data_IF_545308894109
#
_entry.id   IF_545308894109
#
_cell.length_a   1.000
_cell.length_b   1.000
_cell.length_c   1.000
_cell.angle_alpha   90.00
_cell.angle_beta   90.00
_cell.angle_gamma   90.00
#
_symmetry.space_group_name_H-M   'P 1'
#
loop_
_entity.id
_entity.type
_entity.pdbx_description
1 polymer ?
#
# COMPACT_ATOMS: atom_id res chain seq x y z
N UNK A 1 19.88 12.71 4.59
CA UNK A 1 18.78 11.52 3.63
C UNK A 1 17.50 11.65 4.43
N UNK A 2 15.75 12.31 4.10
CA UNK A 2 15.10 12.33 5.21
C UNK A 2 14.02 10.97 4.43
N UNK A 3 14.69 9.92 5.14
CA UNK A 3 13.63 8.69 4.71
C UNK A 3 11.98 9.19 5.54
N UNK A 4 10.95 8.51 5.07
CA UNK A 4 9.57 8.48 5.88
C UNK A 4 10.25 7.83 6.80
N UNK A 5 10.49 7.44 7.90
CA UNK A 5 10.54 6.81 9.18
C UNK A 5 8.81 6.33 9.73
N UNK A 6 9.07 5.30 10.11
CA UNK A 6 7.70 4.63 10.44
C UNK A 6 8.12 3.78 11.98
N UNK A 7 7.55 3.88 13.03
CA UNK A 7 7.29 2.98 13.70
C UNK A 7 6.73 1.12 13.18
N UNK A 8 7.18 0.06 13.71
CA UNK A 8 6.68 -1.14 13.21
C UNK A 8 5.36 -1.32 13.66
N UNK A 9 4.44 -0.75 15.14
CA UNK A 9 3.15 -0.50 15.20
C UNK A 9 2.92 0.34 14.43
N UNK A 10 3.11 1.19 13.61
CA UNK A 10 2.11 1.72 12.56
C UNK A 10 1.82 1.29 11.57
N UNK A 11 2.68 0.78 10.83
CA UNK A 11 2.58 -0.30 9.74
C UNK A 11 1.92 -1.56 9.99
N UNK A 12 1.51 -2.03 11.35
CA UNK A 12 0.86 -2.95 11.46
C UNK A 12 -0.70 -2.92 11.51
N UNK A 13 -0.84 -1.52 12.24
CA UNK A 13 -1.92 -1.10 12.61
C UNK A 13 -2.57 -0.49 11.32
N UNK A 14 -1.87 0.05 10.29
CA UNK A 14 -2.83 0.31 9.20
C UNK A 14 -3.57 -0.97 8.20
N UNK A 15 -2.31 -1.84 8.29
CA UNK A 15 -2.30 -3.11 7.96
C UNK A 15 -3.93 -3.76 8.28
N UNK A 16 -3.93 -3.91 9.77
CA UNK A 16 -5.12 -4.62 10.18
C UNK A 16 -6.24 -3.74 9.87
N UNK A 17 -5.82 -2.19 9.86
CA UNK A 17 -7.25 -1.58 9.36
C UNK A 17 -7.38 -1.32 8.45
N UNK A 18 -6.48 -1.56 7.41
CA UNK A 18 -6.81 -2.18 6.08
C UNK A 18 -7.69 -3.57 5.69
N UNK A 19 -7.48 -4.74 6.51
CA UNK A 19 -7.89 -5.91 6.45
C UNK A 19 -9.84 -6.14 7.09
N UNK A 20 -9.65 -4.95 7.90
CA UNK A 20 -10.86 -4.95 8.41
C UNK A 20 -11.95 -3.99 7.25
N UNK A 21 -11.12 -3.08 7.01
CA UNK A 21 -11.96 -2.28 6.13
C UNK A 21 -11.90 -2.69 4.28
N UNK A 22 -11.07 -3.36 4.08
CA UNK A 22 -11.45 -4.43 2.81
C UNK A 22 -12.22 -5.56 2.65
N UNK A 23 -11.84 -6.13 4.05
CA UNK A 23 -12.93 -7.64 3.80
C UNK A 23 -13.68 -8.30 3.09
N UNK A 24 -14.21 -7.37 3.26
CA UNK A 24 -16.13 -7.59 2.81
C UNK A 24 -15.65 -7.54 0.67
N UNK A 25 -14.66 -6.45 0.26
CA UNK A 25 -14.23 -6.42 -1.21
C UNK A 25 -13.39 -7.21 -1.94
N UNK A 26 -12.42 -7.83 -0.66
CA UNK A 26 -11.44 -9.12 -1.26
C UNK A 26 -11.83 -10.34 -1.42
N UNK A 27 -11.28 -10.70 -2.13
CA UNK A 27 -11.25 -12.15 -2.72
C UNK A 27 -10.79 -12.93 -1.51
N UNK A 28 -11.11 -14.70 -1.61
CA UNK A 28 -10.93 -15.05 -0.32
C UNK A 28 -9.39 -16.07 -0.32
N UNK A 29 -8.58 -15.10 -1.47
CA UNK A 29 -7.04 -15.28 -1.23
C UNK A 29 -6.40 -14.76 -0.58
N UNK A 30 -6.68 -13.23 -1.03
CA UNK A 30 -6.06 -12.59 -0.59
C UNK A 30 -5.84 -11.94 0.84
N UNK A 31 -6.72 -11.98 1.78
CA UNK A 31 -6.12 -11.92 3.08
C UNK A 31 -4.70 -12.33 3.53
N UNK A 32 -5.16 -13.73 3.20
CA UNK A 32 -3.46 -14.23 3.37
C UNK A 32 -2.39 -13.57 3.14
N UNK A 33 -2.21 -12.94 1.77
CA UNK A 33 -1.21 -11.98 1.70
C UNK A 33 -0.93 -10.31 2.32
N UNK A 34 -1.45 -10.04 3.00
CA UNK A 34 -2.14 -9.10 4.39
C UNK A 34 -1.39 -9.67 5.31
N UNK A 35 -1.74 -11.24 5.54
CA UNK A 35 -1.69 -11.80 6.64
C UNK A 35 -0.05 -11.74 6.92
N UNK A 36 0.89 -12.77 5.20
CA UNK A 36 2.28 -12.69 4.93
C UNK A 36 2.96 -11.32 5.01
N UNK A 37 2.19 -10.33 4.90
CA UNK A 37 3.04 -8.98 4.86
C UNK A 37 3.09 -8.48 6.24
N UNK A 38 2.37 -8.98 7.45
CA UNK A 38 2.11 -8.62 8.55
C UNK A 38 3.66 -9.07 9.65
N UNK A 39 3.31 -10.90 8.84
CA UNK A 39 4.22 -11.21 9.63
C UNK A 39 5.55 -11.22 9.14
N UNK A 40 5.79 -10.65 7.84
CA UNK A 40 7.02 -10.01 7.31
C UNK A 40 7.67 -8.97 8.34
N UNK A 41 6.97 -7.99 8.23
CA UNK A 41 7.20 -6.18 9.26
C UNK A 41 7.59 -7.05 10.70
N UNK A 42 6.82 -7.87 11.27
CA UNK A 42 7.18 -8.22 12.74
C UNK A 42 8.70 -8.63 12.79
N UNK A 43 9.25 -9.31 11.48
CA UNK A 43 10.02 -10.38 11.76
C UNK A 43 11.32 -9.07 11.27
N UNK A 44 11.12 -8.11 10.68
CA UNK A 44 12.03 -6.89 10.22
C UNK A 44 12.07 -6.56 11.90
N UNK A 45 10.95 -6.05 12.99
CA UNK A 45 11.09 -5.19 14.33
C UNK A 45 12.35 -6.80 14.95
N UNK A 46 12.35 -7.70 14.86
CA UNK A 46 13.00 -8.58 15.64
C UNK A 46 14.71 -8.40 14.90
N UNK A 47 15.03 -8.44 13.72
CA UNK A 47 16.36 -8.43 13.17
C UNK A 47 17.19 -7.40 12.84
N UNK A 48 16.22 -6.62 12.46
CA UNK A 48 17.00 -5.28 11.66
C UNK A 48 17.72 -5.21 10.46
N UNK A 49 18.01 -4.78 9.84
CA UNK A 49 18.84 -4.33 8.16
C UNK A 49 17.76 -3.96 7.50
N UNK A 50 18.02 -4.34 5.80
CA UNK A 50 17.27 -3.87 5.14
C UNK A 50 16.81 -5.25 4.57
N UNK A 51 15.55 -5.23 3.44
CA UNK A 51 14.79 -6.52 3.31
C UNK A 51 13.72 -5.78 2.30
N UNK A 52 13.40 -6.61 1.27
CA UNK A 52 12.16 -6.09 0.64
C UNK A 52 11.34 -6.79 0.39
N UNK A 53 9.80 -6.27 0.66
CA UNK A 53 8.75 -6.67 1.31
C UNK A 53 7.57 -6.37 -0.08
N UNK A 54 6.79 -7.41 -0.51
CA UNK A 54 6.06 -7.75 -1.73
C UNK A 54 5.05 -8.35 -1.65
N UNK A 55 3.77 -7.93 -2.44
CA UNK A 55 2.59 -8.13 -2.63
C UNK A 55 2.84 -8.90 -4.70
N UNK A 56 3.70 -9.93 -5.00
CA UNK A 56 3.94 -10.04 -6.35
C UNK A 56 2.61 -10.37 -7.42
N UNK A 57 3.36 -10.35 -8.71
CA UNK A 57 2.33 -10.22 -9.65
C UNK A 57 1.79 -11.54 -9.81
N UNK A 58 2.61 -12.91 -9.09
CA UNK A 58 1.40 -13.67 -9.62
C UNK A 58 0.72 -14.31 -8.50
N UNK A 59 0.77 -13.43 -7.29
CA UNK A 59 -0.16 -13.36 -6.16
C UNK A 59 -0.72 -12.11 -5.48
N UNK A 60 -1.58 -11.31 -6.80
CA UNK A 60 -1.79 -10.26 -6.59
C UNK A 60 -2.94 -9.93 -5.52
N UNK A 61 -2.85 -8.95 -4.60
CA UNK A 61 -4.51 -8.58 -3.71
C UNK A 61 -5.97 -8.29 -4.82
N UNK A 62 -6.54 -9.41 -4.73
CA UNK A 62 -7.65 -9.43 -5.88
C UNK A 62 -8.88 -8.72 -4.63
N UNK A 63 -9.50 -7.80 -5.39
CA UNK A 63 -11.15 -7.81 -5.06
C UNK A 63 -12.08 -8.81 -5.64
N UNK A 64 -13.36 -8.91 -5.10
CA UNK A 64 -14.20 -9.87 -5.50
C UNK A 64 -14.75 -8.97 -6.95
N UNK A 65 -15.26 -10.10 -7.81
CA UNK A 65 -15.88 -9.38 -9.31
C UNK A 65 -16.99 -8.45 -9.36
N UNK A 66 -16.72 -7.64 -9.73
CA UNK A 66 -18.32 -6.62 -9.63
C UNK A 66 -18.86 -7.61 -10.92
N UNK A 67 -20.25 -7.88 -10.97
CA UNK A 67 -21.22 -7.97 -11.81
C UNK A 67 -21.84 -6.92 -12.29
N UNK A 68 -21.18 -6.08 -12.80
CA UNK A 68 -21.64 -4.74 -13.24
C UNK A 68 -22.24 -3.40 -12.41
N UNK A 69 -22.39 -3.84 -10.92
CA UNK A 69 -22.53 -2.63 -9.66
C UNK A 69 -21.65 -1.41 -9.77
N UNK A 70 -20.63 -1.49 -10.62
CA UNK A 70 -19.20 -0.48 -10.48
C UNK A 70 -20.26 0.90 -11.75
N UNK A 71 -21.27 0.24 -12.62
CA UNK A 71 -22.04 1.66 -13.16
C UNK A 71 -22.75 2.42 -12.25
N UNK A 72 -23.13 3.61 -12.24
CA UNK A 72 -23.85 4.88 -11.42
C UNK A 72 -25.38 4.23 -11.54
N UNK A 73 -26.03 4.08 -10.18
CA UNK A 73 -27.54 3.33 -10.41
C UNK A 73 -28.48 3.51 -11.06
N UNK A 74 -28.37 5.00 -11.69
CA UNK A 74 -29.11 5.42 -12.70
C UNK A 74 -29.20 4.96 -14.34
N UNK A 75 -27.73 4.10 -14.03
CA UNK A 75 -27.53 3.25 -15.91
C UNK A 75 -27.86 2.00 -15.65
N UNK A 76 -27.50 1.24 -16.69
CA UNK A 76 -28.27 -0.27 -17.31
C UNK A 76 -27.24 -0.74 -16.65
N UNK A 77 -26.98 -1.46 -15.93
CA UNK A 77 -25.38 -2.74 -15.37
C UNK A 77 -24.82 -3.19 -16.28
N UNK A 78 -23.49 -3.12 -16.49
CA UNK A 78 -22.66 -3.37 -17.65
C UNK A 78 -22.90 -4.82 -17.06
N UNK A 79 -22.53 -5.18 -18.66
CA UNK A 79 -22.65 -6.54 -18.42
C UNK A 79 -21.33 -6.92 -18.93
N UNK A 80 -20.10 -6.19 -18.55
CA UNK A 80 -18.39 -6.68 -18.12
C UNK A 80 -18.10 -7.17 -16.99
N UNK A 81 -17.77 -7.91 -16.27
CA UNK A 81 -17.21 -8.58 -15.31
C UNK A 81 -15.79 -8.13 -14.87
N UNK A 82 -16.02 -7.27 -13.95
CA UNK A 82 -14.41 -6.80 -13.75
C UNK A 82 -13.87 -6.85 -12.13
N UNK A 83 -12.28 -6.81 -11.49
CA UNK A 83 -11.67 -7.21 -10.75
C UNK A 83 -10.76 -6.13 -10.23
N UNK A 84 -10.68 -5.40 -9.19
CA UNK A 84 -9.48 -5.10 -8.88
C UNK A 84 -8.38 -5.69 -8.63
N UNK A 85 -7.07 -5.42 -8.71
CA UNK A 85 -5.89 -6.04 -8.41
C UNK A 85 -4.67 -4.97 -8.34
N UNK A 86 -3.91 -5.66 -7.42
CA UNK A 86 -3.14 -4.54 -6.33
C UNK A 86 -1.75 -5.68 -6.26
N UNK A 87 -0.86 -5.12 -6.68
CA UNK A 87 0.32 -5.82 -6.55
C UNK A 87 1.57 -4.36 -6.03
N UNK A 88 2.99 -4.59 -5.59
CA UNK A 88 3.78 -3.75 -4.99
C UNK A 88 4.97 -3.97 -4.29
N UNK A 89 5.77 -3.46 -4.58
CA UNK A 89 7.39 -4.31 -3.75
C UNK A 89 7.84 -2.77 -3.05
N UNK A 90 8.30 -3.09 -2.22
CA UNK A 90 9.23 -2.13 -1.08
C UNK A 90 10.46 -2.23 -0.50
N UNK A 91 11.50 -1.65 -0.65
CA UNK A 91 12.39 -2.13 -0.25
C UNK A 91 12.59 -1.07 1.14
N UNK A 92 13.19 -1.84 2.39
CA UNK A 92 12.68 -1.18 3.33
C UNK A 92 14.16 -1.39 4.31
N UNK A 93 14.54 -0.52 5.19
CA UNK A 93 15.54 -0.60 5.97
C UNK A 93 14.84 -0.19 7.49
N UNK A 94 15.29 -1.89 8.43
CA UNK A 94 14.29 -1.43 9.52
C UNK A 94 16.25 -1.31 10.35
N UNK A 95 16.74 -0.48 11.37
CA UNK A 95 17.52 0.11 11.86
C UNK A 95 16.64 1.37 13.12
N UNK A 96 18.05 1.26 14.34
CA UNK A 96 17.59 2.25 15.92
C UNK A 96 17.81 3.32 15.18
N UNK A 97 16.83 3.81 15.44
CA UNK A 97 17.23 5.73 15.78
C UNK A 97 16.67 6.26 16.68
N UNK A 98 17.73 7.62 17.18
CA UNK A 98 17.60 8.33 18.18
C UNK A 98 16.64 9.18 18.23
N UNK A 99 14.89 8.71 18.51
CA UNK A 99 14.11 9.37 18.71
C UNK A 99 13.66 10.03 19.86
N UNK A 100 13.31 11.52 19.85
CA UNK A 100 12.96 12.18 21.29
C UNK A 100 11.44 12.04 21.24
N UNK A 101 11.14 12.10 21.98
CA UNK A 101 9.44 12.07 22.97
C UNK A 101 9.00 13.16 22.65
N UNK A 102 7.90 13.99 21.56
CA UNK A 102 7.43 15.28 21.28
C UNK A 102 6.95 15.81 22.34
N UNK A 103 6.10 14.96 23.82
CA UNK A 103 5.23 15.24 24.35
C UNK A 103 6.39 15.34 25.68
N UNK A 104 7.37 15.45 25.83
CA UNK A 104 8.79 15.35 26.60
C UNK A 104 9.86 15.90 26.04
N UNK A 105 10.11 16.80 25.38
CA UNK A 105 11.58 17.29 24.65
C UNK A 105 12.52 17.52 25.50
N UNK A 106 12.53 17.96 26.78
CA UNK A 106 13.71 17.60 27.56
C UNK A 106 14.47 16.32 27.82
N UNK A 107 13.60 15.17 27.38
CA UNK A 107 14.35 13.96 27.88
C UNK A 107 15.30 13.44 26.80
N UNK A 108 16.23 12.76 27.27
CA UNK A 108 17.46 11.71 26.17
C UNK A 108 16.56 11.36 25.07
N UNK A 109 17.06 11.29 23.87
CA UNK A 109 16.50 10.53 22.95
C UNK A 109 16.85 8.98 22.82
N UNK A 110 15.68 8.37 22.91
CA UNK A 110 15.81 6.80 23.18
C UNK A 110 15.70 5.99 21.68
N UNK A 111 16.85 5.22 21.41
CA UNK A 111 17.22 4.20 20.34
C UNK A 111 15.90 3.23 20.36
N UNK A 112 14.96 4.38 18.92
CA UNK A 112 13.71 3.69 18.81
C UNK A 112 14.33 2.65 17.18
N UNK A 113 13.35 1.15 17.26
CA UNK A 113 13.11 0.83 16.09
C UNK A 113 12.19 1.22 14.64
N UNK A 114 12.72 1.81 13.34
CA UNK A 114 12.04 2.45 12.93
C UNK A 114 12.62 1.95 11.38
N UNK A 115 11.45 1.48 10.68
CA UNK A 115 11.42 1.04 8.86
C UNK A 115 10.92 2.36 8.25
N UNK A 116 12.26 2.08 7.50
CA UNK A 116 12.82 3.48 6.16
C UNK A 116 12.31 2.66 4.95
N UNK A 117 11.94 3.60 4.31
CA UNK A 117 11.62 3.05 3.07
C UNK A 117 12.77 3.94 2.09
N UNK A 118 13.76 3.10 2.05
CA UNK A 118 15.10 3.40 0.99
C UNK A 118 15.87 2.81 -0.20
N UNK A 119 14.92 2.59 -1.30
CA UNK A 119 14.95 2.33 -2.47
C UNK A 119 13.69 2.17 -3.38
N UNK A 120 13.21 1.03 -4.18
CA UNK A 120 12.13 0.82 -4.35
C UNK A 120 10.97 0.94 -4.12
N UNK A 121 10.14 1.41 -3.89
CA UNK A 121 8.69 1.51 -3.60
C UNK A 121 7.91 2.07 -4.59
N UNK A 122 7.12 1.09 -4.89
CA UNK A 122 5.81 0.54 -6.11
C UNK A 122 5.15 0.34 -6.00
N UNK A 123 4.15 0.68 -6.10
CA UNK A 123 2.18 0.07 -5.78
C UNK A 123 1.31 0.02 -6.91
N UNK A 124 1.03 -0.74 -7.63
CA UNK A 124 0.41 -1.19 -9.02
C UNK A 124 -1.06 -1.25 -8.51
N UNK A 125 -2.02 -0.77 -9.00
CA UNK A 125 -3.31 -1.07 -8.83
C UNK A 125 -3.81 -1.15 -10.38
N UNK A 126 -4.58 -2.22 -10.76
CA UNK A 126 -5.32 -2.42 -12.11
C UNK A 126 -6.82 -2.68 -11.79
N UNK A 127 -7.61 -2.28 -12.68
CA UNK A 127 -8.60 -2.81 -13.28
C UNK A 127 -8.86 -4.13 -14.48
N UNK A 128 -9.26 -5.42 -14.01
CA UNK A 128 -9.10 -6.19 -14.94
C UNK A 128 -10.64 -6.59 -15.38
N UNK A 129 -10.42 -7.14 -16.93
CA UNK A 129 -11.56 -7.57 -17.04
C UNK A 129 -11.33 -9.31 -16.65
N UNK A 130 -12.43 -9.35 -16.30
CA UNK A 130 -12.63 -11.62 -15.53
C UNK A 130 -12.18 -12.37 -16.77
N UNK A 131 -12.70 -12.02 -17.65
CA UNK A 131 -12.75 -13.20 -18.53
C UNK A 131 -11.57 -12.64 -19.86
N UNK A 132 -11.28 -11.47 -20.07
CA UNK A 132 -10.29 -11.63 -21.00
C UNK A 132 -8.83 -11.23 -20.24
N UNK A 133 -8.64 -11.10 -18.63
CA UNK A 133 -7.72 -10.92 -18.06
C UNK A 133 -7.13 -9.07 -18.47
N UNK A 134 -7.33 -8.65 -19.56
CA UNK A 134 -7.03 -7.63 -19.60
C UNK A 134 -7.10 -6.65 -18.72
N UNK A 135 -6.13 -5.72 -18.69
CA UNK A 135 -5.94 -4.05 -18.22
C UNK A 135 -7.01 -3.48 -18.50
N UNK A 136 -8.13 -3.15 -17.92
CA UNK A 136 -9.45 -2.28 -18.28
C UNK A 136 -8.62 -0.90 -17.62
N UNK A 137 -8.12 -0.48 -16.85
CA UNK A 137 -7.40 0.63 -16.38
C UNK A 137 -5.90 0.23 -15.10
N UNK A 138 -5.23 1.56 -15.40
CA UNK A 138 -4.36 1.33 -14.41
C UNK A 138 -3.66 2.26 -13.92
N UNK A 139 -3.14 2.32 -12.45
CA UNK A 139 -2.77 3.48 -11.68
C UNK A 139 -1.66 3.25 -11.34
N UNK A 140 -0.38 3.46 -11.34
CA UNK A 140 1.04 3.05 -10.86
C UNK A 140 1.21 4.54 -9.27
N UNK A 141 2.14 3.79 -8.71
CA UNK A 141 2.50 4.77 -7.37
C UNK A 141 4.10 4.52 -7.16
N UNK A 142 4.63 5.54 -7.25
CA UNK A 142 6.07 5.26 -7.31
C UNK A 142 6.90 6.30 -6.01
N UNK A 143 7.55 5.66 -4.90
CA UNK A 143 8.63 6.71 -4.35
C UNK A 143 9.73 6.36 -4.35
N UNK A 144 10.54 7.39 -4.93
CA UNK A 144 11.79 7.54 -5.86
C UNK A 144 12.65 8.00 -4.24
N UNK A 145 13.87 7.39 -4.96
CA UNK A 145 15.16 7.61 -3.66
C UNK A 145 15.50 9.25 -4.39
N UNK A 146 15.91 10.17 -3.24
CA UNK A 146 16.19 11.22 -3.12
C UNK A 146 17.49 11.97 -4.03
N UNK A 147 18.20 10.78 -4.34
CA UNK A 147 19.14 11.09 -5.37
C UNK A 147 19.19 10.83 -6.47
N UNK A 148 17.86 10.21 -7.30
CA UNK A 148 17.09 10.06 -8.40
C UNK A 148 16.57 11.44 -8.91
N UNK A 149 16.93 12.29 -9.83
CA UNK A 149 16.64 13.28 -10.83
C UNK A 149 15.27 13.16 -11.06
N UNK A 150 14.22 13.71 -10.27
CA UNK A 150 13.06 13.10 -10.45
C UNK A 150 12.52 11.92 -9.70
N UNK A 151 11.97 12.15 -8.90
CA UNK A 151 10.90 12.26 -8.10
C UNK A 151 10.22 12.39 -6.97
N UNK A 152 9.81 12.78 -6.03
CA UNK A 152 9.09 13.00 -5.09
C UNK A 152 7.35 12.42 -5.47
N UNK A 153 6.92 11.32 -5.10
CA UNK A 153 5.54 10.43 -5.51
C UNK A 153 5.03 10.86 -7.01
N UNK A 154 5.29 9.58 -7.75
CA UNK A 154 4.68 10.03 -8.81
C UNK A 154 3.20 9.18 -8.57
N UNK A 155 2.05 9.39 -9.32
CA UNK A 155 0.75 8.89 -9.67
C UNK A 155 0.86 8.57 -10.78
N UNK A 156 1.18 7.73 -11.69
CA UNK A 156 0.70 8.01 -12.82
C UNK A 156 -0.94 7.26 -12.89
N UNK A 157 -2.02 7.88 -13.56
CA UNK A 157 -3.11 7.08 -14.30
C UNK A 157 -2.72 6.61 -15.77
N UNK A 158 -3.32 6.01 -16.29
CA UNK A 158 -3.46 5.58 -17.91
C UNK A 158 -4.65 6.44 -18.27
N UNK A 159 -4.47 7.04 -19.50
CA UNK A 159 -4.97 8.15 -19.58
C UNK A 159 -6.59 7.51 -20.27
N UNK A 160 -7.65 8.43 -19.41
CA UNK A 160 -8.59 7.92 -19.97
C UNK A 160 -9.71 6.67 -20.22
N UNK A 161 -10.20 6.45 -18.83
CA UNK A 161 -11.04 5.15 -18.88
C UNK A 161 -12.16 5.89 -17.37
N UNK A 162 -12.57 6.76 -17.50
CA UNK A 162 -14.09 6.69 -16.59
C UNK A 162 -13.80 6.44 -15.35
N UNK A 163 -13.27 5.75 -14.70
CA UNK A 163 -13.11 4.99 -13.30
C UNK A 163 -12.32 6.35 -12.71
N UNK A 164 -12.44 6.88 -11.21
CA UNK A 164 -12.30 7.91 -10.37
C UNK A 164 -11.03 7.06 -10.11
N UNK A 165 -9.68 8.21 -10.02
CA UNK A 165 -8.11 8.26 -9.41
C UNK A 165 -8.32 8.04 -8.34
N UNK A 166 -7.86 6.14 -7.47
CA UNK A 166 -7.53 5.84 -6.50
C UNK A 166 -7.19 7.19 -5.78
N UNK A 167 -7.39 7.55 -4.82
CA UNK A 167 -6.88 8.41 -3.95
C UNK A 167 -6.24 7.79 -2.90
N UNK A 168 -4.59 8.02 -3.35
CA UNK A 168 -3.74 7.90 -2.17
C UNK A 168 -4.20 7.65 -0.42
N UNK A 169 -3.95 7.02 0.35
CA UNK A 169 -4.30 7.39 1.60
C UNK A 169 -3.20 8.23 1.88
N UNK A 170 -3.68 9.70 1.49
CA UNK A 170 -2.91 10.42 1.55
C UNK A 170 -2.05 10.54 2.95
N UNK A 171 -0.73 10.62 2.62
CA UNK A 171 0.21 11.26 3.70
C UNK A 171 -0.33 12.26 4.62
N UNK A 172 -1.14 12.01 6.05
CA UNK A 172 -1.64 12.94 6.70
C UNK A 172 -2.57 13.87 6.17
N UNK A 173 -4.13 13.89 7.00
CA UNK A 173 -4.03 13.88 8.41
C UNK A 173 -5.06 12.83 8.99
N UNK A 174 -4.27 12.49 10.02
CA UNK A 174 -5.41 11.45 11.31
C UNK A 174 -5.16 9.99 10.88
N UNK A 175 -4.50 9.31 12.16
CA UNK A 175 -4.39 7.97 12.09
C UNK A 175 -6.17 7.63 11.58
N UNK A 176 -6.04 6.22 11.16
CA UNK A 176 -7.68 5.69 11.33
C UNK A 176 -8.39 5.61 12.54
N UNK A 177 -7.58 5.69 13.57
CA UNK A 177 -8.31 5.31 14.67
C UNK A 177 -8.28 6.61 15.58
N UNK A 178 -8.79 7.64 14.60
CA UNK A 178 -9.89 8.76 15.47
C UNK A 178 -11.41 8.44 16.04
#
# INVERSE_FOLDING_TARGET
MANLLFRPAELLNELSALQGLAGRFLDRASPYKLEELTAEIQGLQARGGTYTLEIPELRPLKTRVSQGEFEPPNKKKSTRRVYGSITGIWEVEATKHAVRDPDRPHKKAKPTMLIGFTGKASTVFEVRDEESEETVSCWKMELGDANSPGCFFHTFASADHGFPVPRHPNVFATPMSA
#
